data_IF_268963801205
#
_entry.id   IF_268963801205
#
_cell.length_a   1.000
_cell.length_b   1.000
_cell.length_c   1.000
_cell.angle_alpha   90.00
_cell.angle_beta   90.00
_cell.angle_gamma   90.00
#
_symmetry.space_group_name_H-M   'P 1'
#
loop_
_entity.id
_entity.type
_entity.pdbx_description
1 polymer ?
#
# COMPACT_ATOMS: atom_id res chain seq x y z
N UNK A 1 -2.39 -9.99 9.26
CA UNK A 1 -3.98 -9.46 10.00
C UNK A 1 -3.09 -9.20 11.45
N UNK A 2 -2.80 -9.49 12.28
CA UNK A 2 -2.71 -8.74 13.87
C UNK A 2 -1.75 -7.44 13.73
N UNK A 3 -0.70 -7.73 13.28
CA UNK A 3 0.11 -6.03 13.15
C UNK A 3 -0.54 -4.93 12.57
N UNK A 4 -1.91 -5.04 11.81
CA UNK A 4 -3.12 -4.24 11.38
C UNK A 4 -3.73 -4.23 12.39
N UNK A 5 -4.69 -4.85 13.59
CA UNK A 5 -5.11 -4.15 14.66
C UNK A 5 -4.70 -3.59 15.32
N UNK A 6 -2.96 -3.67 15.47
CA UNK A 6 -2.06 -2.72 16.28
C UNK A 6 -2.11 -1.53 15.92
N UNK A 7 -1.88 -1.40 14.81
CA UNK A 7 -1.99 -0.35 13.67
C UNK A 7 -2.80 0.75 14.44
N UNK A 8 -4.07 -0.14 13.38
CA UNK A 8 -5.18 0.91 13.55
C UNK A 8 -5.61 1.41 15.13
N UNK A 9 -5.71 0.34 16.06
CA UNK A 9 -5.47 0.79 17.82
C UNK A 9 -4.49 2.14 17.96
N UNK A 10 -3.46 1.95 17.57
CA UNK A 10 -2.20 3.23 17.59
C UNK A 10 -2.72 4.21 16.79
N UNK A 11 -2.83 4.13 15.69
CA UNK A 11 -3.81 5.42 14.86
C UNK A 11 -4.46 6.35 16.12
N UNK A 12 -5.48 5.68 16.62
CA UNK A 12 -6.31 6.24 17.80
C UNK A 12 -5.49 7.46 19.07
N UNK A 13 -4.63 6.80 18.81
CA UNK A 13 -3.60 7.49 19.70
C UNK A 13 -2.57 8.65 19.41
N UNK A 14 -2.71 9.42 17.74
CA UNK A 14 -2.20 9.41 17.15
C UNK A 14 -3.32 11.41 16.56
N UNK A 15 -2.38 12.30 16.51
CA UNK A 15 -3.16 13.70 16.12
C UNK A 15 -3.92 13.12 14.65
N UNK A 16 -3.45 12.80 14.08
CA UNK A 16 -3.84 12.08 12.37
C UNK A 16 -5.02 11.28 12.30
N UNK A 17 -5.47 10.50 13.52
CA UNK A 17 -6.95 10.19 14.13
C UNK A 17 -8.18 10.65 13.30
N UNK A 18 -8.66 11.84 13.45
CA UNK A 18 -9.72 12.45 13.10
C UNK A 18 -9.56 12.76 11.64
N UNK A 19 -8.41 12.72 11.25
CA UNK A 19 -8.12 13.35 9.58
C UNK A 19 -8.76 12.18 8.89
N UNK A 20 -8.29 10.63 9.67
CA UNK A 20 -8.46 9.66 9.02
C UNK A 20 -9.60 8.68 9.01
N UNK A 21 -10.83 9.62 9.60
CA UNK A 21 -11.76 8.89 10.71
C UNK A 21 -12.02 8.28 11.72
N UNK A 22 -10.99 8.11 12.63
CA UNK A 22 -10.82 7.71 13.72
C UNK A 22 -11.27 8.27 14.84
N UNK A 23 -12.24 7.77 15.86
CA UNK A 23 -12.01 8.71 17.17
C UNK A 23 -10.72 8.92 17.91
N UNK A 24 -10.70 9.70 18.25
CA UNK A 24 -8.91 10.43 18.76
C UNK A 24 -9.02 10.22 20.27
N UNK A 25 -8.38 9.09 20.65
CA UNK A 25 -8.24 9.57 22.48
C UNK A 25 -7.31 10.37 23.24
N UNK A 26 -8.28 10.86 24.48
CA UNK A 26 -7.51 12.32 24.68
C UNK A 26 -6.16 11.98 25.36
N UNK A 27 -5.51 10.92 24.95
CA UNK A 27 -4.14 11.21 25.39
C UNK A 27 -3.60 10.12 24.19
N UNK A 28 -2.67 11.43 23.94
CA UNK A 28 -1.87 10.86 22.72
C UNK A 28 -0.04 10.97 22.69
N UNK A 29 0.39 10.19 23.55
CA UNK A 29 1.58 9.90 23.91
C UNK A 29 2.67 10.47 22.35
N UNK A 30 3.50 11.25 22.19
CA UNK A 30 4.20 11.59 21.16
C UNK A 30 5.20 10.68 20.62
N UNK A 31 5.18 9.45 21.15
CA UNK A 31 6.79 8.62 20.87
C UNK A 31 5.87 7.25 20.63
N UNK A 32 4.32 6.99 19.75
CA UNK A 32 3.97 6.48 19.24
C UNK A 32 4.10 5.71 17.45
N UNK A 33 4.00 7.49 17.15
CA UNK A 33 3.77 7.47 15.83
C UNK A 33 5.65 6.85 15.22
N UNK A 34 6.25 7.01 15.65
CA UNK A 34 7.40 6.59 14.68
C UNK A 34 7.52 4.63 14.33
N UNK A 35 6.74 4.00 15.35
CA UNK A 35 6.59 2.56 15.37
C UNK A 35 5.45 2.65 14.44
N UNK A 36 4.28 3.46 14.28
CA UNK A 36 3.18 3.25 13.20
C UNK A 36 3.71 3.42 11.89
N UNK A 37 5.29 4.48 11.75
CA UNK A 37 5.29 5.20 10.40
C UNK A 37 5.82 4.20 9.65
N UNK A 38 7.08 3.34 10.93
CA UNK A 38 7.88 1.60 10.05
C UNK A 38 6.97 0.95 9.50
N UNK A 39 5.33 0.50 10.61
CA UNK A 39 4.39 -0.48 9.80
C UNK A 39 3.81 0.03 8.39
N UNK A 40 3.26 1.52 8.60
CA UNK A 40 2.95 1.89 7.49
C UNK A 40 3.76 1.91 6.61
N UNK A 41 5.16 1.72 6.34
CA UNK A 41 5.95 1.73 5.16
C UNK A 41 5.78 0.59 4.53
N UNK A 42 5.63 -0.46 5.17
CA UNK A 42 5.79 -1.62 3.91
C UNK A 42 4.21 -2.78 4.13
N UNK A 43 3.14 -2.13 4.75
CA UNK A 43 2.28 -2.79 5.41
C UNK A 43 1.13 -2.87 4.08
N UNK A 44 1.47 -2.05 3.59
CA UNK A 44 0.40 -1.80 2.22
C UNK A 44 0.90 -2.01 0.90
N UNK A 45 2.28 -2.20 0.71
CA UNK A 45 3.01 -3.10 -0.50
C UNK A 45 2.75 -4.20 -0.49
N UNK A 46 3.16 -4.97 0.48
CA UNK A 46 3.01 -6.33 1.44
C UNK A 46 2.03 -6.91 0.92
N UNK A 47 0.52 -6.15 1.35
CA UNK A 47 -0.42 -6.31 0.64
C UNK A 47 -0.53 -6.85 -0.70
N UNK A 48 -0.75 -5.67 -1.78
CA UNK A 48 -0.60 -5.89 -2.76
C UNK A 48 0.50 -6.73 -3.33
N UNK A 49 1.98 -7.03 -3.15
CA UNK A 49 2.50 -7.83 -3.23
C UNK A 49 2.51 -9.50 -2.88
N UNK A 50 1.75 -9.87 -2.16
CA UNK A 50 0.99 -11.08 -1.46
C UNK A 50 -0.04 -11.52 -2.89
N UNK A 51 -1.17 -10.47 -2.59
CA UNK A 51 -2.14 -11.06 -3.52
C UNK A 51 -1.56 -11.01 -5.23
N UNK A 52 -0.46 -10.50 -5.79
CA UNK A 52 -0.14 -10.67 -7.10
C UNK A 52 0.69 -12.05 -7.00
N UNK A 53 1.30 -12.48 -5.48
CA UNK A 53 1.83 -13.75 -6.07
C UNK A 53 0.82 -14.70 -6.00
N UNK A 54 -0.19 -14.72 -4.99
CA UNK A 54 -1.72 -15.65 -4.75
C UNK A 54 -2.73 -15.47 -6.64
N UNK A 55 -2.26 -14.69 -7.28
CA UNK A 55 -2.73 -14.46 -8.62
C UNK A 55 -1.91 -15.32 -9.76
N UNK A 56 -0.41 -15.04 -9.87
CA UNK A 56 0.16 -15.93 -10.37
C UNK A 56 0.09 -17.64 -10.11
N UNK A 57 0.12 -18.12 -8.79
CA UNK A 57 -0.12 -19.45 -8.33
C UNK A 57 -1.33 -19.83 -8.48
N UNK A 58 -1.97 -19.31 -8.65
CA UNK A 58 -3.60 -19.65 -8.70
C UNK A 58 -3.58 -19.59 -10.55
N UNK A 59 -3.20 -19.53 -11.17
CA UNK A 59 -2.96 -19.47 -12.80
C UNK A 59 -2.10 -20.75 -13.35
N UNK A 60 -1.49 -21.13 -12.42
CA UNK A 60 -0.75 -22.73 -12.99
C UNK A 60 -1.97 -23.85 -12.63
N UNK A 61 -3.16 -24.20 -12.18
CA UNK A 61 -4.19 -24.67 -11.67
C UNK A 61 -5.34 -24.31 -12.19
N UNK A 62 -5.96 -23.75 -12.75
CA UNK A 62 -7.00 -22.85 -13.02
C UNK A 62 -7.30 -22.25 -14.18
N UNK A 63 -8.10 -22.05 -15.02
CA UNK A 63 -8.63 -21.09 -16.63
C UNK A 63 -9.14 -19.84 -15.63
N UNK A 64 -8.71 -19.29 -16.67
CA UNK A 64 -8.84 -17.27 -16.56
C UNK A 64 -10.47 -16.78 -15.97
N UNK A 65 -11.43 -17.60 -16.30
CA UNK A 65 -12.77 -17.38 -16.14
C UNK A 65 -12.89 -17.73 -14.76
N UNK A 66 -12.31 -19.13 -14.47
CA UNK A 66 -12.34 -19.62 -12.86
C UNK A 66 -11.70 -18.47 -11.86
N UNK A 67 -10.46 -18.20 -12.37
CA UNK A 67 -9.73 -17.24 -11.68
C UNK A 67 -10.58 -15.66 -11.59
N UNK A 68 -11.39 -15.19 -12.67
CA UNK A 68 -11.69 -14.26 -12.40
C UNK A 68 -13.38 -14.27 -11.42
N UNK A 69 -13.94 -15.40 -11.82
CA UNK A 69 -15.03 -15.37 -10.79
C UNK A 69 -14.63 -15.15 -9.50
N UNK A 70 -13.44 -16.39 -9.10
CA UNK A 70 -13.23 -17.35 -7.84
C UNK A 70 -12.96 -14.95 -6.99
N UNK A 71 -11.72 -14.52 -8.14
CA UNK A 71 -11.62 -13.15 -7.28
C UNK A 71 -12.91 -12.51 -7.00
N UNK A 72 -13.47 -12.26 -8.01
CA UNK A 72 -14.53 -11.21 -7.95
C UNK A 72 -15.55 -12.04 -6.39
N UNK A 73 -15.83 -12.87 -6.23
CA UNK A 73 -16.33 -13.91 -5.02
C UNK A 73 -15.54 -13.07 -3.88
N UNK A 74 -14.10 -13.52 -3.74
CA UNK A 74 -13.40 -12.98 -2.52
C UNK A 74 -12.78 -11.55 -1.92
N UNK A 75 -13.31 -10.97 -3.01
CA UNK A 75 -12.71 -9.46 -3.22
C UNK A 75 -14.32 -8.83 -3.31
N UNK A 76 -15.18 -8.97 -3.85
CA UNK A 76 -16.19 -7.66 -4.16
C UNK A 76 -17.09 -8.33 -2.86
N UNK A 77 -17.64 -9.38 -2.82
CA UNK A 77 -18.48 -9.84 -1.61
C UNK A 77 -18.22 -9.70 -0.05
N UNK A 78 -16.72 -9.78 0.01
CA UNK A 78 -15.96 -8.75 1.49
C UNK A 78 -16.33 -7.57 1.79
N UNK A 79 -15.77 -6.60 0.44
CA UNK A 79 -15.89 -5.48 0.31
C UNK A 79 -17.32 -4.93 0.58
N UNK A 80 -18.25 -5.34 -0.33
CA UNK A 80 -19.45 -4.92 -0.20
C UNK A 80 -20.09 -5.49 1.46
N UNK A 81 -19.73 -6.51 2.13
CA UNK A 81 -20.58 -6.36 3.30
C UNK A 81 -20.01 -5.30 4.36
N UNK A 82 -18.35 -5.67 4.28
CA UNK A 82 -17.36 -4.38 4.98
C UNK A 82 -18.12 -3.34 4.78
N UNK A 83 -18.00 -2.55 3.40
CA UNK A 83 -18.64 -1.15 3.11
C UNK A 83 -20.25 -0.30 4.00
N UNK A 84 -20.61 -1.90 3.92
CA UNK A 84 -22.29 -1.48 3.78
C UNK A 84 -22.41 -1.70 5.53
N UNK A 85 -21.70 -2.45 6.25
CA UNK A 85 -22.23 -2.85 7.55
C UNK A 85 -20.78 -1.72 8.46
N UNK A 86 -19.54 -2.40 8.14
CA UNK A 86 -18.49 -2.00 9.04
C UNK A 86 -17.97 -0.54 9.07
N UNK A 87 -17.75 -0.22 7.78
CA UNK A 87 -17.38 1.31 7.10
C UNK A 87 -18.71 2.13 7.44
N UNK A 88 -19.79 1.86 7.53
CA UNK A 88 -20.90 2.85 7.79
C UNK A 88 -21.40 3.18 9.24
N UNK A 89 -21.08 1.99 9.82
CA UNK A 89 -20.96 2.02 11.24
C UNK A 89 -19.77 2.89 11.89
N UNK A 90 -18.93 3.21 11.38
CA UNK A 90 -17.25 4.13 11.40
C UNK A 90 -17.86 4.92 11.14
N UNK A 91 -17.97 5.39 10.30
CA UNK A 91 -18.54 6.59 9.89
C UNK A 91 -19.64 7.23 10.47
N UNK A 92 -20.52 6.46 11.30
CA UNK A 92 -21.61 7.17 11.76
C UNK A 92 -21.60 6.94 13.22
N UNK A 93 -20.54 6.82 13.81
CA UNK A 93 -20.15 6.45 15.03
C UNK A 93 -18.99 7.85 14.73
N UNK A 94 -18.28 7.95 14.36
CA UNK A 94 -17.15 8.81 14.11
C UNK A 94 -18.06 10.30 13.39
N UNK A 95 -18.95 10.52 12.89
CA UNK A 95 -20.01 11.95 12.46
C UNK A 95 -20.88 12.03 14.02
N UNK A 96 -21.11 11.85 15.00
CA UNK A 96 -21.42 11.39 16.33
C UNK A 96 -20.24 12.07 16.90
N UNK A 97 -19.27 11.80 16.77
CA UNK A 97 -18.26 11.72 18.19
C UNK A 97 -17.87 13.04 17.87
N UNK A 98 -17.67 14.08 16.13
CA UNK A 98 -17.12 15.25 16.29
C UNK A 98 -18.42 15.82 16.00
N UNK A 99 -19.65 15.81 16.26
CA UNK A 99 -20.48 16.26 15.33
C UNK A 99 -20.64 17.28 14.16
N UNK A 100 -20.26 15.93 12.85
CA UNK A 100 -20.19 15.80 11.26
C UNK A 100 -21.89 15.67 11.57
N UNK A 101 -22.21 17.35 10.66
CA UNK A 101 -23.59 16.89 10.47
C UNK A 101 -23.61 16.27 9.27
N UNK A 102 -22.49 16.28 8.62
CA UNK A 102 -23.24 15.28 7.16
C UNK A 102 -22.49 13.84 7.34
N UNK A 103 -22.73 13.31 8.77
CA UNK A 103 -22.58 11.78 8.64
C UNK A 103 -24.34 11.44 9.43
N UNK A 104 -24.59 12.35 9.85
CA UNK A 104 -25.83 11.95 11.33
C UNK A 104 -26.94 11.64 10.63
N UNK A 105 -27.05 11.02 9.64
CA UNK A 105 -28.03 10.12 8.54
C UNK A 105 -27.26 8.51 8.05
N UNK A 106 -27.92 7.77 8.12
CA UNK A 106 -27.34 6.39 7.68
C UNK A 106 -27.65 6.42 6.17
N UNK A 107 -28.34 7.17 5.09
CA UNK A 107 -28.44 7.40 3.83
C UNK A 107 -26.79 8.19 3.42
N UNK A 108 -26.29 9.25 4.15
CA UNK A 108 -25.38 10.04 4.42
C UNK A 108 -23.91 9.55 4.43
N UNK A 109 -24.00 8.43 5.57
CA UNK A 109 -22.75 7.46 6.03
C UNK A 109 -22.54 6.51 4.71
N UNK A 110 -23.74 5.87 4.46
CA UNK A 110 -23.69 4.77 3.17
C UNK A 110 -23.08 5.75 1.75
N UNK A 111 -23.92 7.13 1.19
CA UNK A 111 -23.05 7.48 -0.09
C UNK A 111 -21.61 7.90 0.64
N UNK A 112 -21.27 8.63 1.22
CA UNK A 112 -19.76 8.94 1.90
C UNK A 112 -18.76 7.65 1.67
N UNK A 113 -19.26 6.50 2.41
CA UNK A 113 -18.54 5.42 2.58
C UNK A 113 -18.12 4.42 0.98
N UNK A 114 -19.45 4.86 0.11
CA UNK A 114 -19.28 3.95 -1.12
C UNK A 114 -18.16 5.25 -1.95
N UNK A 115 -18.44 6.32 -1.81
CA UNK A 115 -17.46 7.32 -2.46
C UNK A 115 -16.27 7.27 -2.36
N UNK A 116 -16.10 6.93 -1.30
CA UNK A 116 -14.50 6.63 -0.80
C UNK A 116 -14.06 5.15 -0.70
N UNK A 117 -14.67 4.64 -1.48
CA UNK A 117 -14.51 3.10 -1.76
C UNK A 117 -14.19 1.96 -0.66
N UNK A 118 -14.93 2.17 -0.06
CA UNK A 118 -15.01 1.19 1.46
C UNK A 118 -14.35 2.17 2.47
N UNK A 119 -13.80 3.10 2.34
CA UNK A 119 -12.84 3.59 3.19
C UNK A 119 -11.95 2.85 3.64
N UNK A 120 -11.48 2.32 4.94
CA UNK A 120 -10.29 1.22 5.08
C UNK A 120 -10.11 -0.07 3.99
N UNK A 121 -11.06 -0.21 3.18
CA UNK A 121 -11.32 -1.52 2.00
C UNK A 121 -11.13 -1.23 0.96
N UNK A 122 -10.69 0.01 0.59
CA UNK A 122 -10.31 0.72 -0.93
C UNK A 122 -9.14 -0.56 -1.17
N UNK A 123 -8.67 -1.04 -0.51
CA UNK A 123 -7.53 -2.30 -1.12
C UNK A 123 -7.76 -3.18 -1.98
N UNK A 124 -8.93 -3.65 -1.16
CA UNK A 124 -9.91 -4.78 -2.29
C UNK A 124 -10.53 -4.41 -3.31
N UNK A 125 -11.29 -3.34 -3.62
CA UNK A 125 -11.29 -2.67 -5.07
C UNK A 125 -10.55 -2.54 -5.95
N UNK A 126 -9.03 -2.67 -5.71
CA UNK A 126 -7.61 -2.18 -6.18
C UNK A 126 -7.04 -3.12 -6.56
N UNK A 127 -6.82 -4.35 -5.52
CA UNK A 127 -6.42 -5.64 -6.20
C UNK A 127 -7.77 -6.32 -7.29
N UNK A 128 -8.92 -5.84 -7.05
CA UNK A 128 -9.92 -6.26 -7.98
C UNK A 128 -9.72 -5.73 -9.35
N UNK A 129 -9.80 -4.41 -9.95
CA UNK A 129 -9.12 -3.88 -10.81
C UNK A 129 -7.71 -4.46 -11.53
N UNK A 130 -6.78 -4.53 -10.42
CA UNK A 130 -5.19 -5.19 -11.14
C UNK A 130 -5.66 -6.47 -11.56
N UNK A 131 -6.42 -7.55 -10.84
CA UNK A 131 -7.26 -8.48 -11.29
C UNK A 131 -7.76 -8.42 -13.16
N UNK A 132 -8.71 -7.71 -13.34
CA UNK A 132 -8.92 -7.56 -14.32
C UNK A 132 -8.13 -7.13 -15.22
N UNK A 133 -7.29 -6.24 -15.34
CA UNK A 133 -6.40 -6.09 -16.34
C UNK A 133 -5.16 -7.01 -16.92
N UNK A 134 -4.85 -7.46 -15.35
CA UNK A 134 -3.14 -8.81 -15.95
C UNK A 134 -4.38 -9.95 -16.04
N UNK A 135 -5.06 -10.72 -15.60
CA UNK A 135 -5.36 -11.90 -15.95
C UNK A 135 -5.44 -12.35 -17.34
N UNK A 136 -5.68 -11.22 -18.23
CA UNK A 136 -5.81 -11.10 -20.07
C UNK A 136 -4.43 -11.91 -20.27
N UNK A 137 -3.39 -10.76 -19.72
CA UNK A 137 -1.69 -10.60 -20.45
C UNK A 137 -1.20 -11.54 -19.48
N UNK A 138 -1.58 -12.43 -18.47
CA UNK A 138 -0.57 -13.18 -17.62
C UNK A 138 0.10 -14.59 -18.24
N UNK A 139 -0.53 -14.60 -19.46
CA UNK A 139 0.01 -15.42 -20.58
C UNK A 139 1.37 -15.12 -21.32
N UNK A 140 1.47 -13.43 -20.98
CA UNK A 140 2.62 -12.85 -21.57
C UNK A 140 4.03 -13.01 -21.25
N UNK A 141 3.82 -13.07 -19.85
CA UNK A 141 4.57 -12.45 -19.07
C UNK A 141 5.28 -14.12 -18.62
N UNK A 142 6.35 -14.04 -19.58
CA UNK A 142 7.26 -15.78 -19.48
C UNK A 142 8.11 -15.53 -18.80
N UNK A 143 8.92 -17.06 -17.73
CA UNK A 143 9.55 -16.74 -17.64
C UNK A 143 11.20 -17.11 -17.99
N UNK A 144 11.17 -16.43 -19.12
CA UNK A 144 12.26 -16.61 -19.85
C UNK A 144 12.44 -15.30 -20.61
N UNK A 145 12.85 -14.25 -19.72
CA UNK A 145 12.95 -13.09 -21.06
C UNK A 145 14.29 -12.23 -20.65
N UNK A 146 14.50 -11.21 -20.91
CA UNK A 146 15.61 -9.98 -20.48
C UNK A 146 15.51 -10.07 -18.97
N UNK A 147 14.26 -9.75 -19.02
CA UNK A 147 13.89 -9.28 -17.49
C UNK A 147 14.33 -9.97 -15.98
N UNK A 148 13.73 -11.65 -16.53
CA UNK A 148 14.35 -12.18 -15.66
C UNK A 148 16.26 -12.71 -15.51
N UNK A 149 16.77 -12.42 -16.61
CA UNK A 149 17.77 -13.08 -16.71
C UNK A 149 18.90 -11.52 -16.13
N UNK A 150 18.38 -10.43 -15.95
CA UNK A 150 18.93 -9.37 -14.99
C UNK A 150 18.75 -9.35 -13.56
N UNK A 151 17.36 -9.90 -13.21
CA UNK A 151 16.85 -9.94 -11.86
C UNK A 151 17.75 -11.14 -11.04
N UNK A 152 18.32 -12.08 -12.04
CA UNK A 152 19.06 -13.25 -11.08
C UNK A 152 20.12 -12.58 -10.72
N UNK A 153 21.08 -11.51 -11.45
CA UNK A 153 21.92 -11.18 -10.92
C UNK A 153 21.85 -10.52 -9.44
N UNK A 154 23.74 -10.71 -9.04
CA UNK A 154 23.07 -9.77 -7.53
C UNK A 154 22.83 -8.43 -7.59
N UNK A 155 22.14 -8.51 -6.95
CA UNK A 155 21.40 -6.63 -6.90
C UNK A 155 20.40 -6.95 -7.90
N UNK A 156 19.97 -7.38 -8.66
CA UNK A 156 18.72 -7.70 -9.73
C UNK A 156 17.35 -7.24 -8.97
N UNK A 157 17.22 -7.50 -7.87
CA UNK A 157 15.97 -7.26 -6.76
C UNK A 157 16.15 -5.65 -6.52
N UNK A 158 17.04 -5.03 -6.85
CA UNK A 158 17.26 -3.80 -6.60
C UNK A 158 16.36 -2.62 -8.28
N UNK A 159 16.43 -3.77 -9.55
CA UNK A 159 15.50 -2.98 -10.89
C UNK A 159 14.19 -2.71 -10.28
N UNK A 160 13.62 -3.61 -9.60
CA UNK A 160 11.97 -2.98 -8.45
C UNK A 160 12.21 -2.00 -8.81
N UNK A 161 13.01 -0.55 -8.23
CA UNK A 161 12.80 0.12 -7.42
C UNK A 161 12.57 1.13 -8.78
N UNK A 162 13.28 0.64 -9.95
CA UNK A 162 12.97 1.96 -10.84
C UNK A 162 11.72 2.42 -11.05
N UNK A 163 10.97 1.69 -11.68
CA UNK A 163 9.32 1.96 -11.66
C UNK A 163 8.87 2.60 -10.53
N UNK A 164 9.09 2.17 -9.21
CA UNK A 164 8.40 3.31 -7.82
C UNK A 164 9.29 4.18 -7.89
N UNK A 165 10.61 5.04 -8.42
CA UNK A 165 11.20 6.22 -8.16
C UNK A 165 10.44 6.55 -9.61
N UNK A 166 10.12 5.85 -10.99
CA UNK A 166 9.68 6.74 -12.04
C UNK A 166 8.01 7.39 -11.92
N UNK A 167 7.58 6.70 -11.48
CA UNK A 167 5.97 6.66 -11.01
C UNK A 167 5.74 8.40 -9.68
N UNK A 168 6.91 7.35 -8.31
CA UNK A 168 7.21 8.93 -7.75
C UNK A 168 7.30 10.36 -8.53
N UNK A 169 8.81 10.42 -8.93
CA UNK A 169 8.80 11.19 -9.94
C UNK A 169 7.65 12.00 -10.93
N UNK A 170 7.43 11.16 -11.71
CA UNK A 170 5.69 11.64 -12.06
C UNK A 170 4.75 11.84 -11.70
N UNK A 171 4.47 11.36 -11.10
CA UNK A 171 3.26 11.93 -10.20
C UNK A 171 3.08 12.88 -9.47
N UNK A 172 4.43 12.92 -8.35
CA UNK A 172 4.92 13.70 -7.23
C UNK A 172 5.03 15.50 -7.69
N UNK A 173 5.47 15.49 -9.13
CA UNK A 173 6.19 16.73 -9.40
C UNK A 173 4.94 17.46 -9.78
N UNK A 174 3.67 16.87 -9.82
CA UNK A 174 3.03 17.82 -10.66
C UNK A 174 1.75 17.89 -9.73
N UNK A 175 1.39 17.42 -8.45
CA UNK A 175 0.19 17.78 -7.85
C UNK A 175 0.16 17.69 -6.76
N UNK A 176 1.47 18.01 -5.95
CA UNK A 176 1.74 17.76 -4.59
C UNK A 176 2.30 18.85 -3.89
N UNK A 177 2.93 19.93 -4.78
CA UNK A 177 3.84 21.09 -4.54
C UNK A 177 3.06 21.87 -3.25
N UNK A 178 1.75 21.47 -2.61
CA UNK A 178 0.79 22.43 -2.08
C UNK A 178 -0.27 21.85 -0.93
N UNK A 179 -0.05 20.43 -0.71
CA UNK A 179 -0.84 19.88 0.37
C UNK A 179 0.21 19.59 1.78
N UNK A 180 -0.75 20.06 2.86
CA UNK A 180 -0.28 19.94 4.55
C UNK A 180 0.16 18.37 4.51
N UNK A 181 0.81 18.11 5.73
CA UNK A 181 1.16 16.59 6.22
C UNK A 181 -0.25 15.86 6.23
N UNK A 182 -1.42 16.36 6.33
CA UNK A 182 -1.99 15.18 6.74
C UNK A 182 -2.96 14.68 5.28
N UNK A 183 -3.04 15.30 4.15
CA UNK A 183 -3.36 15.53 2.75
C UNK A 183 -2.22 14.31 2.16
N UNK A 184 -0.97 14.06 2.79
CA UNK A 184 0.24 13.68 2.51
C UNK A 184 -0.41 11.38 2.67
N UNK A 185 -1.02 11.76 3.69
CA UNK A 185 -1.24 10.01 4.54
C UNK A 185 -1.96 10.07 3.37
N UNK A 186 -3.45 10.74 3.35
CA UNK A 186 -4.63 10.53 3.02
C UNK A 186 -4.26 10.21 1.43
N UNK A 187 -3.07 10.86 0.07
CA UNK A 187 -2.80 10.88 -0.78
C UNK A 187 -2.46 9.48 -1.13
N UNK A 188 -2.14 8.46 -0.25
CA UNK A 188 -1.58 7.09 -0.39
C UNK A 188 -3.12 6.09 -0.54
N UNK A 189 -4.10 6.42 0.24
CA UNK A 189 -4.82 5.85 0.14
C UNK A 189 -6.28 6.54 -0.49
N UNK A 190 -6.91 6.06 -1.99
CA UNK A 190 -7.53 6.53 -3.22
C UNK A 190 -7.38 7.19 -3.67
N UNK A 191 -5.66 7.76 -3.69
CA UNK A 191 -5.38 8.74 -4.79
C UNK A 191 -5.04 7.50 -6.39
N UNK A 192 -4.50 8.41 -7.18
CA UNK A 192 -3.73 7.71 -8.15
C UNK A 192 -2.20 7.25 -8.30
N UNK A 193 -1.92 8.22 -7.18
CA UNK A 193 -0.11 7.27 -6.48
C UNK A 193 -0.50 6.47 -5.99
N UNK A 194 -1.55 6.03 -5.09
CA UNK A 194 -1.51 4.66 -4.31
C UNK A 194 -2.19 3.71 -5.15
N UNK A 195 -3.26 4.09 -6.32
CA UNK A 195 -3.18 2.95 -7.36
C UNK A 195 -2.16 2.38 -8.01
N UNK A 196 -1.49 3.42 -8.83
CA UNK A 196 -0.46 3.25 -9.52
C UNK A 196 1.00 1.93 -8.86
N UNK A 197 0.97 2.82 -7.14
CA UNK A 197 2.50 2.09 -6.80
C UNK A 197 1.80 0.71 -6.22
N UNK A 198 0.23 0.55 -5.88
CA UNK A 198 -0.49 -0.94 -6.00
C UNK A 198 -0.53 -1.56 -6.33
N UNK A 199 -0.53 -0.88 -8.39
CA UNK A 199 -0.55 -1.60 -9.22
C UNK A 199 1.06 -2.48 -9.34
N UNK A 200 1.80 -1.67 -9.35
CA UNK A 200 3.49 -1.75 -9.48
C UNK A 200 3.94 -2.91 -8.06
N UNK A 201 3.46 -2.80 -7.05
CA UNK A 201 4.17 -4.14 -6.12
C UNK A 201 3.09 -5.41 -6.90
N UNK A 202 1.63 -5.11 -6.54
CA UNK A 202 0.83 -6.19 -7.22
C UNK A 202 1.69 -7.29 -8.67
N UNK A 203 2.25 -6.41 -9.62
CA UNK A 203 2.75 -6.95 -10.54
C UNK A 203 4.23 -7.17 -10.01
N UNK A 204 4.76 -6.48 -9.49
CA UNK A 204 5.89 -6.95 -8.84
C UNK A 204 6.00 -8.85 -8.00
N UNK A 205 4.84 -9.11 -7.67
CA UNK A 205 4.45 -10.36 -6.50
C UNK A 205 4.62 -11.56 -8.15
N UNK A 206 3.16 -10.71 -8.95
CA UNK A 206 3.49 -11.57 -10.59
C UNK A 206 4.92 -11.79 -10.69
N UNK A 207 5.89 -10.92 -10.92
CA UNK A 207 7.32 -10.95 -11.60
C UNK A 207 8.20 -12.22 -10.39
N UNK A 208 8.16 -11.73 -9.22
CA UNK A 208 8.63 -12.40 -8.15
C UNK A 208 8.50 -14.21 -8.58
N UNK A 209 7.22 -14.34 -8.37
CA UNK A 209 6.99 -15.55 -8.33
C UNK A 209 7.09 -16.32 -9.82
N UNK A 210 7.04 -16.01 -10.23
CA UNK A 210 7.40 -16.12 -11.75
C UNK A 210 9.58 -16.82 -12.35
N UNK A 211 9.97 -16.20 -11.02
CA UNK A 211 11.69 -16.30 -11.26
C UNK A 211 11.66 -17.68 -10.69
N UNK A 212 12.84 -18.09 -11.00
CA UNK A 212 13.65 -19.48 -10.85
C UNK A 212 14.59 -19.15 -8.82
N UNK A 213 14.86 -20.65 -9.05
CA UNK A 213 15.51 -21.44 -7.99
C UNK A 213 17.10 -19.66 -7.44
N UNK A 214 17.56 -19.98 -9.08
CA UNK A 214 18.83 -18.92 -8.70
C UNK A 214 18.53 -17.74 -8.37
N UNK A 215 17.34 -17.08 -8.67
CA UNK A 215 17.04 -15.50 -7.81
C UNK A 215 16.82 -16.10 -6.75
N UNK A 216 16.22 -16.60 -5.78
CA UNK A 216 15.89 -16.96 -4.44
C UNK A 216 17.17 -17.04 -3.58
N UNK A 217 18.04 -17.56 -4.54
CA UNK A 217 18.94 -18.26 -3.64
C UNK A 217 20.24 -17.18 -3.67
N UNK A 218 20.31 -16.29 -4.72
CA UNK A 218 20.83 -15.14 -5.05
C UNK A 218 20.45 -14.03 -3.83
N UNK A 219 19.23 -13.82 -3.60
CA UNK A 219 18.43 -13.04 -2.62
C UNK A 219 18.80 -13.21 -1.30
N UNK A 220 18.60 -14.74 -0.94
CA UNK A 220 18.55 -15.66 0.56
C UNK A 220 19.93 -15.24 0.99
N UNK A 221 21.27 -15.16 -0.34
CA UNK A 221 22.72 -15.31 0.11
C UNK A 221 22.76 -13.58 0.39
N UNK A 222 22.30 -12.91 0.06
CA UNK A 222 22.27 -11.60 0.51
C UNK A 222 21.45 -10.87 1.50
N UNK A 223 21.00 -11.40 1.86
CA UNK A 223 19.32 -11.22 3.05
C UNK A 223 20.10 -10.15 3.94
N UNK A 224 20.97 -10.05 4.62
CA UNK A 224 21.58 -8.96 6.09
C UNK A 224 21.86 -7.85 4.43
N UNK A 225 22.68 -7.91 3.96
CA UNK A 225 22.43 -6.32 2.65
C UNK A 225 21.37 -6.30 2.70
N UNK A 226 20.52 -6.54 1.91
CA UNK A 226 19.38 -5.88 1.95
C UNK A 226 18.78 -5.73 3.24
N UNK A 227 18.38 -6.22 4.39
CA UNK A 227 17.90 -5.72 5.59
C UNK A 227 19.07 -5.10 6.34
N UNK A 228 20.11 -4.47 5.84
CA UNK A 228 20.99 -3.66 6.24
C UNK A 228 20.87 -1.97 5.06
N UNK A 229 20.83 -1.97 4.36
CA UNK A 229 20.04 -1.21 3.08
C UNK A 229 18.85 -0.49 3.21
N UNK A 230 17.52 -1.28 3.61
CA UNK A 230 16.52 -1.00 4.70
C UNK A 230 16.85 -0.13 5.43
N UNK A 231 17.49 -0.77 6.49
CA UNK A 231 17.41 0.15 7.86
C UNK A 231 18.24 1.02 8.05
N UNK A 232 19.34 1.12 6.80
CA UNK A 232 19.69 2.65 6.38
C UNK A 232 18.67 3.77 6.08
N UNK A 233 18.14 3.32 4.99
CA UNK A 233 17.35 4.08 4.22
C UNK A 233 15.80 4.68 5.29
N UNK A 234 15.65 3.90 6.04
CA UNK A 234 14.42 4.08 6.72
C UNK A 234 15.25 4.95 8.09
N UNK A 235 16.27 4.71 8.78
CA UNK A 235 16.80 5.74 9.46
C UNK A 235 17.15 7.01 9.00
N UNK A 236 17.80 7.12 7.88
CA UNK A 236 17.89 8.24 6.91
C UNK A 236 16.70 9.16 6.39
N UNK A 237 15.37 8.61 6.45
CA UNK A 237 14.12 9.13 6.36
C UNK A 237 13.99 9.80 7.97
N UNK A 238 14.03 8.69 8.90
CA UNK A 238 12.96 9.20 9.76
C UNK A 238 14.45 10.66 10.73
N UNK A 239 15.91 10.79 10.56
CA UNK A 239 16.52 11.45 10.72
C UNK A 239 16.58 13.08 9.85
N UNK A 240 16.19 12.85 8.64
CA UNK A 240 15.82 14.13 7.63
C UNK A 240 14.26 14.41 8.06
N UNK A 241 13.84 13.34 8.28
CA UNK A 241 11.98 14.17 8.88
C UNK A 241 12.08 14.98 10.17
N UNK A 242 13.01 14.44 10.95
CA UNK A 242 13.16 14.73 12.35
C UNK A 242 13.45 16.28 12.20
N UNK A 243 14.70 16.77 11.21
CA UNK A 243 15.43 17.71 10.87
C UNK A 243 14.71 19.04 10.02
N UNK A 244 13.76 18.31 9.44
CA UNK A 244 12.73 19.12 8.25
C UNK A 244 11.84 19.47 8.73
N UNK A 245 10.94 19.23 10.14
CA UNK A 245 9.89 20.24 11.32
C UNK A 245 11.38 21.49 11.40
N UNK A 246 12.35 21.78 10.69
CA UNK A 246 12.83 22.99 10.97
C UNK A 246 13.61 23.92 9.49
N UNK A 247 13.52 22.69 8.21
CA UNK A 247 13.96 23.12 6.72
C UNK A 247 12.88 22.55 5.75
N UNK A 248 11.42 23.09 5.02
CA UNK A 248 10.72 22.63 4.12
C UNK A 248 11.65 22.73 2.66
N UNK A 249 11.41 21.70 2.32
CA UNK A 249 11.12 21.85 0.35
C UNK A 249 12.70 20.68 -0.48
N UNK A 250 12.11 20.14 -1.09
CA UNK A 250 12.53 19.07 -2.18
C UNK A 250 13.62 17.95 -1.89
N UNK A 251 13.30 17.70 -1.12
CA UNK A 251 13.92 15.91 -0.73
C UNK A 251 12.77 14.68 -1.04
N UNK A 252 12.10 15.01 -0.79
CA UNK A 252 10.72 13.63 -0.80
C UNK A 252 10.74 13.19 -1.55
N UNK A 253 11.09 13.00 -2.96
CA UNK A 253 10.90 12.61 -4.04
C UNK A 253 12.09 11.23 -4.11
N UNK A 254 13.40 11.37 -3.37
CA UNK A 254 14.16 10.54 -3.42
C UNK A 254 13.59 9.19 -2.38
N UNK A 255 12.81 9.88 -1.22
CA UNK A 255 12.20 8.87 -0.26
C UNK A 255 11.84 7.63 -0.51
N UNK A 256 10.74 7.85 -1.69
CA UNK A 256 9.78 6.42 -1.55
C UNK A 256 10.59 5.34 -2.64
N UNK A 257 11.47 5.85 -2.96
CA UNK A 257 12.66 5.07 -3.70
C UNK A 257 13.43 4.29 -2.49
N UNK A 258 13.80 4.19 -1.75
CA UNK A 258 14.29 3.45 -0.54
C UNK A 258 13.17 2.87 0.72
N UNK A 259 11.60 3.36 0.68
CA UNK A 259 10.88 2.76 1.16
C UNK A 259 10.88 1.30 0.92
N UNK A 260 11.35 1.12 -0.72
CA UNK A 260 11.29 -0.14 -1.89
C UNK A 260 12.23 -1.13 -0.74
N UNK A 261 13.48 -0.33 -0.67
CA UNK A 261 14.63 -1.81 -0.05
C UNK A 261 14.55 -1.93 1.03
N UNK A 262 13.64 -0.97 1.89
CA UNK A 262 13.30 -1.81 3.49
C UNK A 262 12.08 -2.64 3.53
N UNK A 263 11.00 -2.70 2.20
CA UNK A 263 10.12 -3.54 2.14
C UNK A 263 10.35 -5.08 1.59
N UNK A 264 11.26 -5.07 1.01
CA UNK A 264 12.18 -6.56 0.28
C UNK A 264 13.18 -7.20 1.32
#
# INVERSE_FOLDING_TARGET
MFLLIFYHLGISFTLIAPQILFVQNKRTPGGIWPLLNIMNNWRIPLVFLIAGVALRLSFSKRTKMQIFKERAKILILPWLFGTLIFSTSSALIVGRYYNYWWLDEISEAVFFVLEYDGLHLWFLINIFLYCLVLIPILNFISKENFIASLLNKPGGIFLFAIPIIAEGHLLNVSRFKTETYGDYYNSYALTDHGFLLGFLWFFIGIILTSQGDAFWESNKKNWRLHLALGALSYFYRFFNNFLEDYALDNRLIAFESFNFIFAL
#
